data_IF_288140064386
#
_entry.id   IF_288140064386
#
_cell.length_a   1.000
_cell.length_b   1.000
_cell.length_c   1.000
_cell.angle_alpha   90.00
_cell.angle_beta   90.00
_cell.angle_gamma   90.00
#
_symmetry.space_group_name_H-M   'P 1'
#
loop_
_entity.id
_entity.type
_entity.pdbx_description
1 polymer ?
#
# COMPACT_ATOMS: atom_id res chain seq x y z
N UNK A 1 9.37 -15.02 -3.72
CA UNK A 1 8.80 -16.34 -4.85
C UNK A 1 8.10 -15.90 -5.70
N UNK A 2 8.18 -17.02 -6.75
CA UNK A 2 6.98 -16.76 -8.12
C UNK A 2 6.59 -18.47 -8.20
N UNK A 3 5.38 -18.69 -7.66
CA UNK A 3 4.85 -19.60 -8.06
C UNK A 3 4.01 -19.91 -9.89
N UNK A 4 4.26 -20.98 -10.56
CA UNK A 4 3.82 -20.99 -12.39
C UNK A 4 3.00 -22.04 -12.33
N UNK A 5 1.83 -22.24 -12.83
CA UNK A 5 1.38 -23.02 -14.22
C UNK A 5 1.24 -22.86 -15.16
N UNK A 6 1.35 -23.61 -16.12
CA UNK A 6 1.24 -23.51 -17.30
C UNK A 6 0.57 -24.80 -17.89
N UNK A 7 0.14 -24.93 -18.88
CA UNK A 7 -0.26 -25.88 -20.44
C UNK A 7 0.01 -24.87 -21.33
N UNK A 8 0.98 -25.79 -21.94
CA UNK A 8 1.40 -25.58 -23.33
C UNK A 8 0.38 -25.73 -24.34
N UNK A 9 0.40 -25.00 -25.68
CA UNK A 9 -0.72 -25.34 -26.76
C UNK A 9 -0.64 -26.43 -27.13
N UNK A 10 -2.25 -27.01 -27.06
CA UNK A 10 -2.51 -28.04 -27.13
C UNK A 10 -4.22 -28.15 -27.16
N UNK A 11 -4.65 -28.91 -28.64
CA UNK A 11 -6.07 -28.85 -29.05
C UNK A 11 -6.60 -27.43 -28.95
N UNK A 12 -5.95 -26.62 -29.57
CA UNK A 12 -6.40 -25.52 -29.92
C UNK A 12 -6.19 -24.48 -28.46
N UNK A 13 -5.57 -24.52 -27.24
CA UNK A 13 -5.60 -23.75 -25.75
C UNK A 13 -4.51 -23.99 -25.04
N UNK A 14 -4.37 -22.88 -24.94
CA UNK A 14 -2.95 -22.74 -23.75
C UNK A 14 -3.26 -21.46 -23.01
N UNK A 15 -2.48 -21.55 -22.22
CA UNK A 15 -3.13 -20.88 -20.80
C UNK A 15 -1.95 -20.69 -19.80
N UNK A 16 -1.54 -19.63 -18.93
CA UNK A 16 -0.47 -20.08 -18.06
C UNK A 16 -0.93 -18.77 -16.94
N UNK A 17 -0.68 -19.38 -15.68
CA UNK A 17 -1.32 -18.16 -14.24
C UNK A 17 0.06 -18.62 -13.17
N UNK A 18 0.93 -17.49 -13.12
CA UNK A 18 1.88 -16.90 -12.04
C UNK A 18 1.14 -16.06 -11.03
N UNK A 19 1.79 -16.34 -9.78
CA UNK A 19 1.75 -15.88 -8.48
C UNK A 19 2.90 -15.41 -8.19
N UNK A 20 3.12 -14.24 -7.86
CA UNK A 20 4.88 -13.46 -7.12
C UNK A 20 4.68 -13.14 -5.97
N UNK A 21 5.04 -13.33 -5.05
CA UNK A 21 5.18 -12.77 -3.75
C UNK A 21 6.63 -12.04 -3.58
N UNK A 22 7.03 -10.42 -3.20
CA UNK A 22 8.05 -10.03 -3.07
C UNK A 22 7.83 -9.48 -1.76
N UNK A 23 8.79 -9.59 -1.09
CA UNK A 23 9.16 -8.71 -0.26
C UNK A 23 10.98 -7.93 -0.12
N UNK A 24 10.83 -6.56 0.34
CA UNK A 24 12.38 -6.07 1.07
C UNK A 24 12.11 -5.07 1.69
N UNK A 25 13.37 -4.86 2.43
CA UNK A 25 13.31 -3.54 3.42
C UNK A 25 14.55 -2.84 2.92
N UNK A 26 14.61 -1.63 3.41
CA UNK A 26 16.12 -0.64 3.36
C UNK A 26 15.87 0.10 4.42
N UNK A 27 16.99 1.04 5.00
CA UNK A 27 16.81 1.93 5.82
C UNK A 27 16.02 3.38 5.47
N UNK A 28 16.32 3.80 4.29
CA UNK A 28 16.25 4.72 3.64
C UNK A 28 15.62 4.75 2.67
N UNK A 29 14.50 4.84 2.03
CA UNK A 29 13.62 5.74 0.99
C UNK A 29 14.18 6.47 0.00
N UNK A 30 15.21 5.54 -0.99
CA UNK A 30 15.66 6.58 -1.83
C UNK A 30 15.36 7.71 -2.83
N UNK A 31 14.84 8.45 -2.58
CA UNK A 31 14.14 9.61 -2.89
C UNK A 31 14.94 11.12 -3.29
N UNK A 32 14.65 11.23 -4.57
CA UNK A 32 15.43 12.14 -5.00
C UNK A 32 16.80 11.95 -5.43
N UNK A 33 17.70 13.07 -6.13
CA UNK A 33 18.81 12.99 -6.15
C UNK A 33 19.83 13.79 -5.28
N UNK A 34 19.22 14.22 -4.20
CA UNK A 34 20.27 15.02 -3.19
C UNK A 34 20.03 14.43 -1.54
N UNK A 35 21.20 14.02 -1.19
CA UNK A 35 21.16 13.47 0.25
C UNK A 35 20.41 13.97 1.50
N UNK A 36 19.67 15.31 0.88
CA UNK A 36 19.31 15.83 1.78
C UNK A 36 17.42 15.57 1.84
N UNK A 37 17.30 15.53 0.38
CA UNK A 37 16.01 14.78 0.12
C UNK A 37 15.23 13.15 0.32
N UNK A 38 16.47 12.46 0.62
CA UNK A 38 16.68 11.71 1.17
C UNK A 38 16.30 11.26 2.33
N UNK A 39 17.11 12.30 3.20
CA UNK A 39 16.88 12.08 4.79
C UNK A 39 15.70 12.89 4.66
N UNK A 40 15.39 13.95 4.26
CA UNK A 40 13.87 14.64 4.65
C UNK A 40 12.68 13.75 4.11
N UNK A 41 12.90 13.08 3.65
CA UNK A 41 11.79 12.01 2.62
C UNK A 41 11.68 11.15 3.35
N UNK A 42 12.66 10.47 4.24
CA UNK A 42 12.21 9.21 4.71
C UNK A 42 11.54 9.20 6.02
N UNK A 43 10.05 8.96 6.25
CA UNK A 43 9.72 8.29 7.53
C UNK A 43 10.05 7.64 8.40
N UNK A 44 9.47 8.55 9.67
CA UNK A 44 10.38 8.08 11.10
C UNK A 44 9.40 8.16 11.96
N UNK A 45 9.94 7.57 13.31
CA UNK A 45 9.75 8.77 14.03
C UNK A 45 10.38 9.06 15.38
N UNK A 46 11.48 8.84 15.08
CA UNK A 46 12.43 10.00 16.29
C UNK A 46 13.27 10.76 15.32
N UNK A 47 12.74 10.92 14.12
CA UNK A 47 13.79 11.96 13.25
C UNK A 47 14.94 11.07 12.39
N UNK A 48 15.27 11.76 11.03
CA UNK A 48 15.81 11.29 10.27
C UNK A 48 17.42 10.59 10.70
N UNK A 49 17.63 10.86 11.59
CA UNK A 49 19.43 10.48 12.07
C UNK A 49 18.96 9.12 12.82
N UNK A 50 17.89 8.81 13.33
CA UNK A 50 17.37 7.45 13.84
C UNK A 50 16.69 6.74 12.95
N UNK A 51 17.52 6.31 11.79
CA UNK A 51 16.87 5.05 10.56
C UNK A 51 16.57 3.74 11.17
N UNK A 52 15.29 3.60 10.82
CA UNK A 52 14.70 2.28 11.77
C UNK A 52 14.08 1.65 9.76
N UNK A 53 14.73 0.13 10.15
CA UNK A 53 14.36 -0.68 8.73
C UNK A 53 13.18 -0.99 8.98
N UNK A 54 12.28 -0.57 7.33
CA UNK A 54 10.97 -0.76 7.00
C UNK A 54 10.70 -1.39 5.59
N UNK A 55 9.62 -1.41 5.64
CA UNK A 55 9.47 -1.98 3.67
C UNK A 55 9.49 -0.93 2.98
N UNK A 56 10.47 -1.59 1.93
CA UNK A 56 11.30 -0.20 0.54
C UNK A 56 9.82 -0.11 -0.36
N UNK A 57 9.64 1.05 -1.11
CA UNK A 57 8.33 1.47 -1.32
C UNK A 57 8.21 1.10 -2.65
N UNK A 58 9.61 0.54 -3.38
CA UNK A 58 9.33 -0.02 -4.70
C UNK A 58 8.91 -1.58 -4.74
N UNK A 59 8.69 -2.74 -4.02
CA UNK A 59 8.04 -3.51 -3.36
C UNK A 59 6.71 -3.69 -4.12
N UNK A 60 6.36 -4.96 -4.94
CA UNK A 60 5.22 -4.63 -5.19
C UNK A 60 4.92 -6.25 -4.73
N UNK A 61 4.53 -6.18 -3.35
CA UNK A 61 4.45 -7.11 -2.45
C UNK A 61 3.70 -8.79 -3.15
N UNK A 62 2.30 -8.78 -3.76
CA UNK A 62 1.81 -9.59 -4.70
C UNK A 62 1.10 -9.05 -5.86
N UNK A 63 1.68 -10.19 -6.85
CA UNK A 63 1.08 -10.13 -8.25
C UNK A 63 0.70 -11.40 -8.90
N UNK A 64 -0.57 -11.39 -9.75
CA UNK A 64 -0.92 -11.98 -10.39
C UNK A 64 -0.66 -12.49 -12.21
N UNK A 65 -0.28 -13.12 -13.17
CA UNK A 65 -0.20 -12.90 -13.82
C UNK A 65 -1.03 -13.97 -14.82
N UNK A 66 -2.01 -13.49 -15.31
CA UNK A 66 -2.51 -14.79 -16.42
C UNK A 66 -3.03 -14.67 -17.81
N UNK A 67 -2.64 -15.98 -18.59
CA UNK A 67 -2.71 -15.15 -19.75
C UNK A 67 -3.40 -16.83 -20.66
N UNK A 68 -4.47 -16.38 -21.59
CA UNK A 68 -5.30 -17.64 -21.93
C UNK A 68 -4.94 -17.02 -23.07
N UNK A 69 -5.04 -18.77 -24.19
CA UNK A 69 -5.11 -18.05 -25.90
C UNK A 69 -5.65 -18.92 -26.36
N UNK A 70 -6.78 -19.12 -27.53
CA UNK A 70 -7.54 -19.84 -27.83
C UNK A 70 -7.30 -19.97 -29.36
N UNK A 71 -7.04 -20.93 -30.37
CA UNK A 71 -7.09 -20.95 -31.62
C UNK A 71 -7.54 -21.77 -31.95
N UNK A 72 -8.50 -21.29 -32.92
CA UNK A 72 -9.53 -22.13 -34.13
C UNK A 72 -9.19 -22.15 -35.41
N UNK A 73 -8.94 -23.17 -36.24
CA UNK A 73 -8.55 -23.42 -37.40
C UNK A 73 -9.96 -23.37 -38.20
N UNK A 74 -10.01 -22.78 -40.02
CA UNK A 74 -11.25 -22.95 -40.33
C UNK A 74 -10.44 -23.20 -41.67
N UNK A 75 -10.83 -24.66 -42.40
CA UNK A 75 -10.37 -24.46 -44.08
C UNK A 75 -8.58 -24.50 -43.82
N UNK A 76 -7.93 -24.53 -44.71
CA UNK A 76 -6.69 -24.83 -44.68
C UNK A 76 -5.56 -23.71 -44.55
N UNK A 77 -6.43 -22.36 -44.84
CA UNK A 77 -5.79 -21.17 -44.87
C UNK A 77 -6.04 -19.97 -43.51
N UNK A 78 -6.99 -20.22 -43.00
CA UNK A 78 -7.55 -19.41 -41.93
C UNK A 78 -7.77 -19.75 -40.91
N UNK A 79 -7.13 -19.00 -39.53
CA UNK A 79 -7.27 -19.64 -38.38
C UNK A 79 -7.54 -17.94 -37.20
N UNK A 80 -8.78 -18.23 -36.68
CA UNK A 80 -8.60 -17.12 -35.23
C UNK A 80 -8.02 -17.24 -34.28
N UNK A 81 -7.60 -16.52 -33.43
CA UNK A 81 -6.84 -16.81 -32.36
C UNK A 81 -7.45 -15.70 -31.35
N UNK A 82 -8.48 -15.85 -30.18
CA UNK A 82 -8.67 -15.02 -29.22
C UNK A 82 -7.77 -15.44 -28.02
N UNK A 83 -7.19 -14.05 -27.36
CA UNK A 83 -5.98 -14.14 -26.36
C UNK A 83 -6.42 -13.10 -25.24
N UNK A 84 -6.54 -13.54 -23.85
CA UNK A 84 -7.13 -12.67 -22.97
C UNK A 84 -5.67 -12.71 -22.10
N UNK A 85 -5.24 -11.54 -21.33
CA UNK A 85 -4.09 -11.30 -20.68
C UNK A 85 -4.44 -10.27 -19.47
N UNK A 86 -4.21 -11.18 -17.99
CA UNK A 86 -4.56 -10.39 -16.67
C UNK A 86 -3.45 -10.18 -15.77
N UNK A 87 -3.62 -8.99 -15.26
CA UNK A 87 -2.50 -8.64 -14.55
C UNK A 87 -3.04 -7.85 -13.49
N UNK A 88 -2.75 -8.57 -12.15
CA UNK A 88 -3.36 -7.84 -10.72
C UNK A 88 -2.25 -7.72 -9.79
N UNK A 89 -2.64 -6.58 -9.13
CA UNK A 89 -1.13 -6.66 -8.41
C UNK A 89 -1.49 -5.92 -7.32
N UNK A 90 -1.15 -6.03 -6.09
CA UNK A 90 -1.01 -4.36 -5.46
C UNK A 90 -0.38 -3.44 -5.66
N UNK A 91 -0.76 -2.14 -5.32
CA UNK A 91 -0.50 -0.98 -6.49
C UNK A 91 0.59 -0.15 -5.13
N UNK A 92 1.39 -1.06 -4.68
CA UNK A 92 2.42 -0.42 -3.66
C UNK A 92 1.95 -0.63 -2.30
N UNK A 93 2.96 0.17 -1.69
CA UNK A 93 3.02 0.59 0.26
C UNK A 93 2.89 2.12 0.25
N UNK A 94 2.42 2.25 1.34
CA UNK A 94 2.60 3.93 1.91
C UNK A 94 2.76 3.72 2.87
N UNK A 95 2.58 4.58 4.02
CA UNK A 95 3.28 5.10 5.29
C UNK A 95 1.73 6.25 5.93
N UNK A 96 1.24 5.90 7.06
CA UNK A 96 0.63 7.06 7.65
C UNK A 96 1.73 7.63 8.26
N UNK A 97 1.42 9.00 8.11
CA UNK A 97 2.57 10.23 8.95
C UNK A 97 1.67 11.30 8.90
N UNK A 98 2.02 11.99 10.19
CA UNK A 98 1.04 13.00 10.31
C UNK A 98 1.48 14.51 9.68
N UNK A 99 0.31 15.16 9.51
CA UNK A 99 0.40 16.25 8.53
C UNK A 99 1.32 17.72 9.44
N UNK A 100 2.49 17.75 9.35
CA UNK A 100 3.23 18.75 10.13
C UNK A 100 4.45 18.13 10.43
N UNK A 101 5.17 19.01 11.40
CA UNK A 101 6.29 18.43 12.03
C UNK A 101 6.20 18.00 13.29
N UNK A 102 5.68 16.58 13.56
CA UNK A 102 5.24 16.43 15.21
C UNK A 102 6.40 16.21 16.32
N UNK A 103 7.55 15.33 16.00
CA UNK A 103 8.72 15.65 16.51
C UNK A 103 9.93 16.53 16.40
N UNK A 104 9.44 17.48 15.70
CA UNK A 104 10.00 18.59 15.65
C UNK A 104 11.85 18.87 15.52
N UNK A 105 12.10 18.13 14.23
CA UNK A 105 12.85 18.10 13.64
C UNK A 105 13.58 18.59 12.41
N UNK A 106 12.27 19.90 12.16
CA UNK A 106 12.02 20.65 11.36
C UNK A 106 11.93 20.14 9.65
N UNK A 107 11.23 19.45 9.82
CA UNK A 107 10.67 18.43 8.79
C UNK A 107 9.20 18.10 8.74
N UNK A 108 8.72 18.37 7.36
CA UNK A 108 7.04 18.13 7.55
C UNK A 108 6.66 17.21 6.60
N UNK A 109 5.62 16.21 7.19
CA UNK A 109 5.11 15.03 6.72
C UNK A 109 5.66 13.74 6.93
N UNK A 110 6.79 13.77 7.63
CA UNK A 110 7.79 12.69 7.47
C UNK A 110 7.84 11.76 8.98
N UNK A 111 6.78 12.40 9.71
CA UNK A 111 6.66 11.55 11.16
C UNK A 111 5.39 10.62 11.24
N UNK A 112 5.95 9.28 11.48
CA UNK A 112 5.07 8.60 11.76
C UNK A 112 3.93 8.07 12.74
N UNK A 113 3.05 8.00 12.30
CA UNK A 113 2.07 8.10 13.13
C UNK A 113 1.66 7.07 14.24
N UNK A 114 1.67 7.70 15.53
CA UNK A 114 1.07 6.54 16.55
C UNK A 114 -0.45 6.15 16.71
N UNK A 115 -0.70 4.97 16.42
CA UNK A 115 -2.00 4.46 16.46
C UNK A 115 -2.52 4.28 17.67
N UNK A 116 -3.49 5.32 18.24
CA UNK A 116 -3.80 4.61 19.68
C UNK A 116 -4.91 3.34 19.69
N UNK A 117 -4.61 2.49 20.80
CA UNK A 117 -5.74 1.76 21.16
C UNK A 117 -7.30 2.53 21.45
N UNK A 118 -8.45 1.57 21.92
CA UNK A 118 -9.75 2.47 21.94
C UNK A 118 -9.52 3.19 23.46
N UNK A 119 -8.58 2.96 24.28
CA UNK A 119 -8.63 3.26 25.17
C UNK A 119 -8.51 4.53 25.46
N UNK A 120 -6.81 4.64 24.90
CA UNK A 120 -6.57 6.24 24.09
C UNK A 120 -6.94 6.91 23.37
N UNK A 121 -8.06 6.54 22.16
CA UNK A 121 -8.81 7.44 21.66
C UNK A 121 -9.75 8.39 22.16
N UNK A 122 -10.19 7.53 23.46
CA UNK A 122 -11.24 8.06 24.37
C UNK A 122 -10.68 9.47 25.93
N UNK A 123 -9.56 9.14 25.75
CA UNK A 123 -8.63 10.31 25.96
C UNK A 123 -8.28 11.52 25.22
N UNK A 124 -7.63 11.21 24.02
CA UNK A 124 -7.67 12.26 23.25
C UNK A 124 -7.78 13.28 23.48
N UNK A 125 -7.54 14.85 23.26
CA UNK A 125 -8.15 16.22 23.24
C UNK A 125 -8.32 16.49 21.71
N UNK A 126 -9.31 16.72 21.43
CA UNK A 126 -9.76 17.51 20.16
C UNK A 126 -10.32 18.86 20.47
N UNK A 127 -9.96 19.69 20.00
CA UNK A 127 -10.66 21.32 19.97
C UNK A 127 -12.30 20.85 18.94
N UNK A 128 -13.12 21.18 19.37
CA UNK A 128 -14.22 21.47 18.46
C UNK A 128 -13.78 22.18 16.75
N UNK A 129 -14.20 21.76 15.48
CA UNK A 129 -13.85 22.07 14.45
C UNK A 129 -14.85 22.06 13.51
N UNK A 130 -15.32 23.39 12.73
CA UNK A 130 -16.24 23.51 11.83
C UNK A 130 -15.50 23.20 10.41
N UNK A 131 -16.17 22.03 9.54
CA UNK A 131 -15.86 22.01 8.60
C UNK A 131 -17.25 21.83 7.38
N UNK A 132 -17.38 22.63 6.22
CA UNK A 132 -18.77 22.84 5.44
C UNK A 132 -19.67 22.92 6.11
N UNK A 133 -19.87 23.93 7.29
CA UNK A 133 -20.87 24.47 7.83
C UNK A 133 -21.72 23.29 9.16
N UNK A 134 -20.93 22.07 9.11
CA UNK A 134 -20.86 21.35 10.54
C UNK A 134 -20.16 21.41 11.50
N UNK A 135 -20.46 21.75 12.63
CA UNK A 135 -19.16 21.75 13.97
C UNK A 135 -19.56 20.40 14.62
N UNK A 136 -18.15 19.66 14.43
CA UNK A 136 -17.24 18.46 15.11
C UNK A 136 -17.21 18.71 16.41
N UNK A 137 -17.93 18.30 17.71
CA UNK A 137 -17.76 18.20 19.49
C UNK A 137 -16.36 17.22 18.71
N UNK A 138 -15.39 17.26 20.64
CA UNK A 138 -14.48 16.42 20.95
C UNK A 138 -14.94 14.90 20.72
N UNK A 139 -16.57 14.54 21.03
CA UNK A 139 -16.67 13.14 20.80
C UNK A 139 -17.31 12.34 19.94
N UNK A 140 -17.85 14.02 18.66
CA UNK A 140 -18.03 13.29 17.36
C UNK A 140 -16.40 13.17 16.72
N UNK A 141 -15.51 13.53 16.79
CA UNK A 141 -13.94 13.73 16.51
C UNK A 141 -13.55 12.27 17.25
N UNK A 142 -13.76 11.82 18.53
CA UNK A 142 -13.12 10.85 18.66
C UNK A 142 -13.95 9.24 18.18
N UNK A 143 -15.27 9.15 18.15
CA UNK A 143 -16.07 8.54 17.02
C UNK A 143 -15.76 8.21 15.83
N UNK A 144 -15.40 9.36 15.12
CA UNK A 144 -15.10 9.60 13.70
C UNK A 144 -13.79 8.89 14.11
N UNK A 145 -12.74 9.50 14.99
CA UNK A 145 -11.44 8.23 14.26
C UNK A 145 -11.07 7.33 14.70
N UNK A 146 -12.05 6.77 15.60
CA UNK A 146 -11.89 5.02 16.12
C UNK A 146 -12.77 4.76 15.25
N UNK A 147 -13.75 4.78 14.07
CA UNK A 147 -14.17 4.31 13.01
C UNK A 147 -12.92 4.13 11.76
N UNK A 148 -12.71 5.42 11.81
CA UNK A 148 -11.51 5.44 10.80
C UNK A 148 -10.16 4.24 10.68
N UNK A 149 -9.59 4.12 12.43
CA UNK A 149 -9.00 2.85 12.48
C UNK A 149 -9.94 1.80 12.49
N UNK A 150 -11.05 1.43 12.86
CA UNK A 150 -11.75 0.29 13.04
C UNK A 150 -11.50 -0.40 11.50
N UNK A 151 -12.13 0.89 9.99
CA UNK A 151 -12.72 0.26 9.14
C UNK A 151 -11.11 0.08 7.93
N UNK A 152 -9.93 0.19 8.53
CA UNK A 152 -8.71 0.10 8.02
C UNK A 152 -7.73 -0.89 8.42
N UNK A 153 -7.53 -2.16 7.60
CA UNK A 153 -7.01 -3.04 7.82
C UNK A 153 -5.56 -2.96 8.95
N UNK A 154 -4.93 -2.08 8.20
CA UNK A 154 -3.53 -2.01 9.09
C UNK A 154 -3.66 -1.18 10.02
N UNK A 155 -4.16 -0.15 10.33
CA UNK A 155 -4.47 0.40 11.60
C UNK A 155 -5.07 -0.32 12.50
N UNK A 156 -5.98 -0.85 12.13
CA UNK A 156 -6.63 -2.25 13.47
C UNK A 156 -5.77 -3.00 13.78
N UNK A 157 -4.82 -3.51 12.88
CA UNK A 157 -3.96 -4.62 13.49
C UNK A 157 -2.70 -3.62 14.07
N UNK A 158 -2.71 -3.23 14.23
CA UNK A 158 -0.84 -1.87 14.62
C UNK A 158 -1.73 -0.78 16.01
N UNK A 159 -2.80 -1.11 16.94
CA UNK A 159 -2.73 -0.26 17.80
C UNK A 159 -2.44 -0.75 18.62
N UNK A 160 -1.99 0.54 19.15
CA UNK A 160 -0.90 1.05 20.54
C UNK A 160 0.66 0.78 20.33
N UNK A 161 0.92 0.94 18.71
CA UNK A 161 2.29 1.17 18.18
C UNK A 161 2.18 2.07 17.00
N UNK A 162 3.53 2.84 16.86
CA UNK A 162 3.64 3.53 15.67
C UNK A 162 3.59 2.70 14.54
N UNK A 163 3.04 3.51 13.48
CA UNK A 163 2.80 2.82 11.83
C UNK A 163 4.68 2.55 11.58
N UNK A 164 4.63 1.70 10.63
CA UNK A 164 5.71 1.22 10.22
C UNK A 164 5.91 1.96 8.92
N UNK A 165 6.97 2.23 8.63
CA UNK A 165 7.38 2.81 7.36
C UNK A 165 6.81 2.55 6.11
N UNK A 166 6.21 2.41 5.27
CA UNK A 166 5.48 1.75 4.18
C UNK A 166 5.02 0.57 4.20
N UNK A 167 4.24 0.26 5.69
CA UNK A 167 3.76 -0.66 6.30
C UNK A 167 2.13 -0.78 6.15
N UNK A 168 1.24 -0.37 5.40
CA UNK A 168 -0.23 -0.15 4.68
C UNK A 168 0.15 -0.29 3.45
N UNK A 169 -0.39 -1.18 2.71
CA UNK A 169 -0.55 -1.47 1.26
C UNK A 169 -1.74 -0.92 0.46
N UNK A 170 -1.67 -0.30 -0.79
CA UNK A 170 -2.62 0.17 -1.40
C UNK A 170 -3.71 -0.93 -2.11
N UNK A 171 -4.82 -0.07 -2.60
CA UNK A 171 -6.11 -1.51 -2.54
C UNK A 171 -4.97 -2.39 -4.12
N UNK A 172 -5.60 -3.61 -4.39
CA UNK A 172 -5.07 -4.45 -5.56
C UNK A 172 -5.61 -3.86 -6.72
N UNK A 173 -5.23 -3.48 -8.30
CA UNK A 173 -5.05 -3.05 -9.26
C UNK A 173 -5.52 -4.07 -10.01
N UNK A 174 -6.57 -4.47 -10.64
CA UNK A 174 -6.73 -5.01 -11.65
C UNK A 174 -6.67 -4.62 -13.23
N UNK A 175 -5.81 -4.87 -14.35
CA UNK A 175 -5.59 -5.46 -15.91
C UNK A 175 -6.37 -5.78 -16.38
N UNK A 176 -7.21 -5.89 -16.88
CA UNK A 176 -7.46 -7.05 -18.53
C UNK A 176 -7.41 -6.54 -19.66
N UNK A 177 -6.30 -7.34 -20.89
CA UNK A 177 -5.88 -6.70 -22.04
C UNK A 177 -6.63 -7.89 -22.74
#
# INVERSE_FOLDING_TARGET
>A
LTAKIERQYSKGLAWSVAYTKSMASNLVDGGGDQPLSAWQGTANVFGPNAPALGYADYVVPDRVIAMISYRKEYFKHLATTISAFYNGATNGRFSYVYDGDFNRDGVQGNDLIYIPNTTQVQQMLFTSNTVNGVTYSQADQRTLFERYIQQDKYLKAHRGQYAERNGAQLPWLNRLD
#
